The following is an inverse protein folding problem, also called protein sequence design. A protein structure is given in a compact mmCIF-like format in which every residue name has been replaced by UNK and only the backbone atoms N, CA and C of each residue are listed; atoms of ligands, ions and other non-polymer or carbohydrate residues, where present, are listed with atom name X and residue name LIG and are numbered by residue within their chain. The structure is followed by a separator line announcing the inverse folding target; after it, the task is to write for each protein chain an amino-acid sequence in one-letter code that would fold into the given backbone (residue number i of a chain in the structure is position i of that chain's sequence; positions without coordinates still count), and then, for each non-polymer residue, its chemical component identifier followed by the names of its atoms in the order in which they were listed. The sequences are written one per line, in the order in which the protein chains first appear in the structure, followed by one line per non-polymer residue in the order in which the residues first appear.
data_IF_608798359911
#
_entry.id   IF_608798359911
#
_cell.length_a   1.000
_cell.length_b   1.000
_cell.length_c   1.000
_cell.angle_alpha   90.00
_cell.angle_beta   90.00
_cell.angle_gamma   90.00
#
_symmetry.space_group_name_H-M   'P 1'
#
loop_
_entity.id
_entity.type
_entity.pdbx_description
1 polymer ?
#
# COMPACT_ATOMS: atom_id res chain seq x y z
N UNK A 1 25.11 7.06 -10.95
CA UNK A 1 23.86 5.69 -10.14
C UNK A 1 23.04 5.85 -10.14
N UNK A 2 22.01 5.25 -10.57
CA UNK A 2 20.12 5.53 -10.08
C UNK A 2 20.22 4.79 -8.80
N UNK A 3 19.83 6.23 -7.82
CA UNK A 3 19.40 5.40 -6.37
C UNK A 3 17.81 5.03 -6.52
N UNK A 4 17.40 4.24 -5.91
CA UNK A 4 16.08 3.56 -5.93
C UNK A 4 15.87 3.90 -4.47
N UNK A 5 14.69 4.12 -4.17
CA UNK A 5 13.94 4.81 -2.79
C UNK A 5 12.47 4.05 -3.02
N UNK A 6 12.17 3.04 -1.97
CA UNK A 6 10.50 3.11 -1.36
C UNK A 6 10.18 3.11 -0.61
N UNK A 7 8.84 4.22 -0.54
CA UNK A 7 8.22 5.06 0.52
C UNK A 7 7.12 4.35 1.02
N UNK A 8 6.84 3.98 2.31
CA UNK A 8 5.09 3.68 2.15
C UNK A 8 5.09 4.69 3.85
N UNK A 9 3.48 4.48 3.93
CA UNK A 9 2.79 5.29 5.19
C UNK A 9 3.45 4.77 6.33
N UNK A 10 2.76 5.20 7.60
CA UNK A 10 3.02 4.88 8.66
C UNK A 10 1.38 3.75 8.75
N UNK A 11 0.79 4.46 8.41
CA UNK A 11 -1.42 3.60 8.63
C UNK A 11 -1.17 2.77 7.99
N UNK A 12 -0.75 2.84 6.73
CA UNK A 12 -0.46 1.51 5.71
C UNK A 12 0.32 0.45 6.26
N UNK A 13 1.17 0.56 6.42
CA UNK A 13 2.08 -0.67 7.15
C UNK A 13 1.45 -1.38 8.24
N UNK A 14 0.81 -0.09 8.93
CA UNK A 14 0.32 -0.65 10.36
C UNK A 14 -1.02 -1.70 9.79
N UNK A 15 -1.76 -1.17 9.20
CA UNK A 15 -3.03 -2.24 8.54
C UNK A 15 -2.35 -3.26 7.63
N UNK A 16 -1.51 -3.18 7.03
CA UNK A 16 -0.72 -4.55 6.60
C UNK A 16 -0.01 -5.17 7.89
N UNK A 17 0.21 -4.69 9.22
CA UNK A 17 0.50 -5.72 10.10
C UNK A 17 -0.74 -5.98 10.63
N UNK A 18 -1.59 -5.41 11.06
CA UNK A 18 -3.25 -6.06 11.25
C UNK A 18 -3.25 -7.04 10.62
N UNK A 19 -3.83 -6.85 9.15
CA UNK A 19 -3.98 -8.04 8.51
C UNK A 19 -3.42 -9.38 8.70
N UNK A 20 -1.75 -9.02 8.55
CA UNK A 20 -1.53 -10.24 8.63
C UNK A 20 -1.49 -11.14 10.17
N UNK A 21 -1.55 -10.08 11.26
CA UNK A 21 -1.89 -10.48 12.58
C UNK A 21 -2.98 -11.41 12.41
N UNK A 22 -4.26 -11.17 11.99
CA UNK A 22 -5.69 -11.77 11.95
C UNK A 22 -5.64 -12.87 10.78
N UNK A 23 -4.51 -13.28 10.06
CA UNK A 23 -4.76 -13.98 8.63
C UNK A 23 -3.93 -15.28 9.93
N UNK A 24 -5.25 -16.33 9.48
CA UNK A 24 -4.38 -18.19 10.41
C UNK A 24 -3.27 -18.49 9.65
N UNK A 25 -2.09 -17.93 8.50
CA UNK A 25 -1.36 -18.22 8.25
C UNK A 25 -0.53 -17.43 7.36
N UNK A 26 0.18 -18.44 6.25
CA UNK A 26 1.08 -17.50 5.59
C UNK A 26 -0.72 -16.36 4.43
N UNK A 27 0.47 -15.19 4.29
CA UNK A 27 -0.44 -14.16 2.99
C UNK A 27 0.53 -13.90 1.94
N UNK A 28 -0.36 -13.53 0.83
CA UNK A 28 0.57 -12.89 -0.55
C UNK A 28 -0.71 -11.60 -0.82
N UNK A 29 0.13 -10.47 -1.59
CA UNK A 29 -0.39 -9.70 -2.12
C UNK A 29 -0.01 -8.71 -2.93
N UNK A 30 -0.82 -8.02 -3.54
CA UNK A 30 0.05 -6.52 -4.06
C UNK A 30 0.07 -4.97 -3.53
N UNK A 31 1.07 -4.73 -3.93
CA UNK A 31 1.79 -3.32 -3.60
C UNK A 31 0.91 -2.43 -4.79
N UNK A 32 0.17 -1.44 -4.45
CA UNK A 32 -0.63 -0.50 -5.42
C UNK A 32 0.33 0.94 -4.90
N UNK A 33 0.79 1.78 -5.82
CA UNK A 33 1.42 3.05 -5.89
C UNK A 33 1.80 3.52 -7.06
N UNK A 34 3.07 4.64 -6.94
CA UNK A 34 3.10 5.19 -7.79
C UNK A 34 4.35 5.17 -8.23
N UNK A 35 5.18 5.34 -9.36
CA UNK A 35 6.70 5.55 -9.12
C UNK A 35 6.75 6.67 -9.72
N UNK A 36 7.81 7.13 -9.55
CA UNK A 36 8.11 8.92 -9.48
C UNK A 36 9.76 9.20 -9.84
N UNK A 37 10.56 9.35 -10.70
CA UNK A 37 11.79 9.24 -11.03
C UNK A 37 12.14 10.84 -11.49
N UNK A 38 13.25 11.30 -10.41
CA UNK A 38 13.57 12.58 -10.52
C UNK A 38 15.15 12.54 -11.08
N UNK A 39 15.64 13.54 -11.78
CA UNK A 39 16.87 13.87 -11.84
C UNK A 39 17.69 15.04 -11.16
N UNK A 40 18.58 14.07 -9.99
CA UNK A 40 18.98 15.67 -9.14
C UNK A 40 20.42 16.00 -10.09
N UNK A 41 20.43 16.70 -10.78
CA UNK A 41 21.87 17.52 -10.43
C UNK A 41 22.59 18.03 -9.39
N UNK A 42 23.59 17.38 -9.09
CA UNK A 42 24.37 17.60 -7.23
C UNK A 42 25.58 18.39 -8.00
N UNK A 43 25.89 19.86 -7.75
CA UNK A 43 27.21 21.11 -7.83
C UNK A 43 28.27 20.93 -6.90
N UNK A 44 29.02 20.54 -7.08
CA UNK A 44 30.34 19.82 -6.10
C UNK A 44 30.72 21.53 -5.59
N UNK A 45 31.38 21.82 -4.28
CA UNK A 45 32.06 23.15 -4.16
C UNK A 45 33.67 23.16 -5.02
N UNK A 46 33.42 22.12 -5.92
CA UNK A 46 34.62 22.16 -7.25
C UNK A 46 34.34 22.35 -7.99
N UNK A 47 32.86 22.73 -8.62
CA UNK A 47 32.13 23.22 -9.56
C UNK A 47 32.38 22.00 -10.57
N UNK A 48 32.39 20.63 -10.08
CA UNK A 48 31.93 19.52 -10.59
C UNK A 48 30.37 19.34 -10.51
N UNK A 49 30.12 18.60 -11.88
CA UNK A 49 28.61 18.70 -12.23
C UNK A 49 28.84 16.95 -11.85
N UNK A 50 27.65 16.45 -11.12
CA UNK A 50 27.25 14.84 -11.21
C UNK A 50 25.76 14.68 -11.32
N UNK A 51 25.62 14.46 -12.39
CA UNK A 51 23.66 14.16 -12.53
C UNK A 51 23.66 12.89 -11.95
N UNK A 52 21.95 12.94 -10.99
CA UNK A 52 22.28 11.53 -10.44
C UNK A 52 20.57 11.18 -10.29
N UNK A 53 20.41 10.26 -11.10
CA UNK A 53 18.60 9.81 -10.87
C UNK A 53 18.55 9.14 -10.18
N UNK A 54 17.31 9.62 -9.59
CA UNK A 54 16.58 9.21 -8.04
C UNK A 54 15.42 8.69 -8.86
N UNK A 55 14.84 7.11 -8.10
CA UNK A 55 13.48 6.66 -8.87
C UNK A 55 12.94 6.33 -7.03
N UNK A 56 11.58 7.50 -6.96
CA UNK A 56 10.81 6.61 -5.57
C UNK A 56 9.84 5.91 -5.61
N UNK A 57 9.42 5.39 -5.38
CA UNK A 57 8.16 4.37 -5.10
C UNK A 57 7.69 4.09 -3.83
N UNK A 58 6.64 4.94 -4.48
CA UNK A 58 5.67 5.16 -3.11
C UNK A 58 4.37 4.41 -3.08
N UNK A 59 4.08 3.59 -1.93
CA UNK A 59 3.25 2.81 -1.47
C UNK A 59 1.96 3.57 -1.02
N UNK A 60 0.96 3.30 -1.66
CA UNK A 60 -0.13 3.73 -1.98
C UNK A 60 -1.13 3.25 -0.90
N UNK A 61 -1.25 1.80 -1.41
CA UNK A 61 -2.37 0.41 -1.05
C UNK A 61 -1.93 -0.33 -1.36
N UNK A 62 -2.78 -1.55 -0.80
CA UNK A 62 -2.59 -2.73 -0.74
C UNK A 62 -3.89 -3.78 -1.01
N UNK A 63 -3.62 -5.20 -2.03
CA UNK A 63 -4.24 -5.77 -1.74
C UNK A 63 -3.98 -7.18 -1.68
N UNK A 64 -4.56 -7.55 -0.29
CA UNK A 64 -4.51 -8.94 0.09
C UNK A 64 -4.91 -9.54 -0.87
N UNK A 65 -4.03 -11.61 -1.33
CA UNK A 65 -4.76 -12.59 -1.90
C UNK A 65 -4.37 -13.51 -1.27
N UNK A 66 -5.33 -14.69 -1.65
CA UNK A 66 -5.62 -16.16 -1.12
C UNK A 66 -4.23 -16.88 -1.63
N UNK A 67 -3.89 -17.77 -0.96
CA UNK A 67 -2.32 -18.38 -1.55
C UNK A 67 -2.75 -18.97 -2.56
N UNK A 68 -1.68 -19.47 -3.87
CA UNK A 68 -1.60 -19.68 -4.89
C UNK A 68 -2.46 -19.22 -5.95
N UNK A 69 -3.73 -18.15 -5.90
CA UNK A 69 -4.80 -17.60 -6.35
C UNK A 69 -4.26 -17.08 -7.69
N UNK A 70 -3.25 -16.22 -7.84
CA UNK A 70 -2.97 -15.71 -9.14
C UNK A 70 -1.56 -16.35 -9.98
N UNK A 71 -1.38 -18.03 -9.79
CA UNK A 71 -0.12 -18.54 -10.32
C UNK A 71 -0.38 -20.14 -10.31
N UNK A 72 -0.02 -20.76 -10.71
CA UNK A 72 -0.03 -22.13 -11.18
C UNK A 72 1.08 -22.49 -10.10
N UNK A 73 1.14 -24.17 -9.72
CA UNK A 73 2.24 -25.19 -8.99
C UNK A 73 3.53 -24.87 -9.60
N UNK A 74 3.71 -24.81 -11.10
CA UNK A 74 4.50 -24.53 -12.35
C UNK A 74 5.14 -22.96 -11.75
N UNK A 75 4.59 -22.58 -10.78
CA UNK A 75 4.89 -20.43 -10.90
C UNK A 75 4.28 -19.74 -12.20
N UNK A 76 3.65 -20.18 -12.82
CA UNK A 76 3.35 -19.52 -13.91
C UNK A 76 2.16 -18.30 -13.58
N UNK A 77 2.25 -17.23 -14.06
CA UNK A 77 1.21 -16.01 -14.04
C UNK A 77 -0.13 -16.65 -14.51
N UNK A 78 -1.39 -16.79 -13.84
CA UNK A 78 -2.08 -16.84 -14.62
C UNK A 78 -3.12 -15.72 -14.81
N UNK A 79 -2.93 -14.91 -16.29
CA UNK A 79 -3.95 -13.54 -16.07
C UNK A 79 -4.89 -13.56 -16.51
N UNK A 80 -5.71 -14.50 -16.17
CA UNK A 80 -7.08 -14.40 -15.73
C UNK A 80 -7.64 -14.45 -14.55
N UNK A 81 -7.05 -14.79 -13.31
CA UNK A 81 -7.42 -14.43 -12.20
C UNK A 81 -6.51 -13.28 -11.99
N UNK A 82 -5.27 -12.81 -12.28
CA UNK A 82 -4.89 -11.51 -12.17
C UNK A 82 -5.44 -10.70 -12.58
N UNK A 83 -6.15 -10.33 -13.43
CA UNK A 83 -7.01 -9.36 -14.17
C UNK A 83 -8.53 -9.48 -13.26
N UNK A 84 -9.22 -10.56 -12.90
CA UNK A 84 -10.39 -10.57 -12.23
C UNK A 84 -10.22 -10.10 -10.69
N UNK A 85 -8.71 -10.18 -10.23
CA UNK A 85 -8.10 -9.46 -8.66
C UNK A 85 -7.60 -8.15 -8.55
N UNK A 86 -7.02 -7.79 -9.60
CA UNK A 86 -6.68 -5.98 -10.14
C UNK A 86 -7.18 -5.80 -10.64
N UNK A 87 -8.72 -6.23 -11.67
CA UNK A 87 -9.45 -5.38 -12.01
C UNK A 87 -8.95 -3.92 -13.02
N UNK A 88 -9.31 -2.83 -13.03
CA UNK A 88 -9.09 -1.53 -13.20
C UNK A 88 -7.18 -0.83 -12.65
N UNK A 89 -7.06 -1.70 -11.55
CA UNK A 89 -5.75 -1.03 -10.66
C UNK A 89 -4.42 -2.05 -11.28
N UNK A 90 -4.21 -2.60 -12.54
CA UNK A 90 -3.32 -3.14 -12.74
C UNK A 90 -1.68 -1.98 -13.19
N UNK A 91 -2.51 -0.87 -13.54
CA UNK A 91 -1.30 -0.08 -13.83
C UNK A 91 -0.75 1.02 -12.90
N UNK A 92 -1.18 0.70 -11.43
CA UNK A 92 -1.05 1.20 -10.33
C UNK A 92 0.02 -0.11 -9.74
N UNK A 93 0.10 -1.17 -9.77
CA UNK A 93 0.61 -2.41 -9.12
C UNK A 93 2.44 -1.85 -9.10
N UNK A 94 2.56 -1.60 -8.18
CA UNK A 94 4.22 -1.35 -7.95
C UNK A 94 4.99 -2.57 -7.88
N UNK A 95 3.92 -3.72 -7.02
CA UNK A 95 4.96 -4.84 -6.22
C UNK A 95 4.15 -5.50 -6.07
N UNK A 96 4.54 -6.81 -4.97
CA UNK A 96 3.96 -7.66 -4.67
C UNK A 96 4.54 -7.99 -3.36
N UNK A 97 3.68 -8.62 -2.67
CA UNK A 97 4.05 -8.97 -0.74
C UNK A 97 4.05 -10.25 -0.28
N UNK A 98 4.95 -10.74 0.37
CA UNK A 98 4.27 -11.99 1.03
C UNK A 98 5.18 -12.20 2.80
N UNK A 99 3.50 -12.29 3.25
CA UNK A 99 4.18 -12.93 4.75
C UNK A 99 4.24 -13.94 4.83
N UNK A 100 4.97 -14.30 5.51
CA UNK A 100 5.71 -16.07 6.16
C UNK A 100 5.78 -15.50 7.62
N UNK A 101 5.07 -16.68 8.20
CA UNK A 101 5.50 -16.41 9.56
C UNK A 101 6.61 -17.83 10.43
N UNK A 102 7.48 -17.47 11.65
CA UNK A 102 8.33 -18.35 11.73
C UNK A 102 9.39 -18.79 10.68
N UNK A 103 9.79 -17.72 10.14
CA UNK A 103 10.80 -18.20 9.34
C UNK A 103 12.19 -16.92 8.84
N UNK A 104 13.27 -17.24 8.17
CA UNK A 104 14.37 -16.21 8.01
C UNK A 104 13.74 -15.44 6.85
N UNK A 105 14.21 -13.61 6.74
CA UNK A 105 13.96 -13.07 6.01
C UNK A 105 14.87 -13.38 4.58
N UNK A 106 14.42 -14.51 3.88
CA UNK A 106 15.65 -14.52 2.47
C UNK A 106 14.24 -15.76 1.85
N UNK A 107 14.40 -14.78 0.46
CA UNK A 107 13.26 -15.22 -0.89
C UNK A 107 13.19 -16.65 -1.13
N UNK A 108 12.41 -17.25 -0.69
CA UNK A 108 12.29 -18.80 -1.35
C UNK A 108 12.37 -18.82 -2.86
N UNK A 109 12.64 -20.03 -3.56
CA UNK A 109 13.04 -20.82 -4.06
C UNK A 109 11.59 -20.22 -5.59
N UNK A 110 10.57 -20.58 -4.70
CA UNK A 110 8.98 -20.05 -5.61
C UNK A 110 8.78 -18.68 -5.52
N UNK A 111 9.43 -17.96 -5.09
CA UNK A 111 8.78 -16.31 -4.67
C UNK A 111 9.83 -15.88 -5.87
N UNK A 112 11.27 -16.13 -5.80
CA UNK A 112 12.60 -15.91 -7.19
C UNK A 112 12.38 -16.46 -8.46
N UNK A 113 11.39 -17.28 -8.46
CA UNK A 113 10.93 -17.93 -9.71
C UNK A 113 10.00 -17.18 -10.05
N UNK A 114 8.95 -16.94 -9.14
CA UNK A 114 7.55 -16.11 -9.39
C UNK A 114 8.23 -14.65 -9.72
N UNK A 115 9.15 -13.54 -8.62
CA UNK A 115 9.24 -12.67 -9.41
C UNK A 115 10.30 -12.54 -10.42
N UNK A 116 11.65 -13.00 -10.88
CA UNK A 116 11.62 -13.22 -11.98
C UNK A 116 11.22 -13.24 -13.14
N UNK A 117 9.62 -14.38 -13.33
CA UNK A 117 8.88 -14.06 -14.48
C UNK A 117 8.12 -13.07 -13.99
N UNK A 118 7.67 -12.30 -13.28
CA UNK A 118 6.87 -11.29 -13.15
C UNK A 118 7.61 -10.00 -13.45
N UNK A 119 9.27 -9.49 -12.69
CA UNK A 119 9.77 -8.42 -12.59
C UNK A 119 11.30 -9.00 -12.82
N UNK A 120 12.24 -8.31 -13.92
CA UNK A 120 13.39 -9.19 -13.99
C UNK A 120 14.49 -9.41 -13.13
N UNK A 121 14.56 -8.43 -12.52
CA UNK A 121 15.58 -8.07 -11.52
C UNK A 121 15.36 -8.25 -10.12
N UNK A 122 15.77 -8.31 -8.99
CA UNK A 122 15.83 -8.93 -7.37
C UNK A 122 17.26 -8.01 -6.87
N UNK A 123 17.02 -6.80 -6.03
CA UNK A 123 17.37 -6.32 -5.37
C UNK A 123 16.93 -5.39 -3.76
N UNK A 124 17.68 -5.94 -2.88
CA UNK A 124 17.46 -5.01 -1.58
C UNK A 124 17.29 -3.62 -2.01
N UNK A 125 15.96 -3.24 -1.55
CA UNK A 125 15.98 -1.74 -1.59
C UNK A 125 15.94 -1.21 -0.05
N UNK A 126 16.05 -0.12 0.17
CA UNK A 126 16.32 0.91 1.56
C UNK A 126 14.18 0.89 1.28
N UNK A 127 14.01 0.75 2.72
CA UNK A 127 12.35 1.38 2.51
C UNK A 127 12.48 2.19 3.70
N UNK A 128 11.61 3.29 3.17
CA UNK A 128 11.70 4.55 4.20
C UNK A 128 10.26 4.68 4.69
N UNK A 129 9.99 4.51 6.28
CA UNK A 129 8.39 4.69 7.00
C UNK A 129 8.51 6.40 6.57
N UNK A 130 7.58 6.92 6.02
CA UNK A 130 7.13 8.58 6.51
C UNK A 130 6.57 8.78 7.26
N UNK A 131 7.07 9.37 8.60
CA UNK A 131 6.50 9.85 9.68
C UNK A 131 5.97 11.21 9.84
N UNK A 132 5.81 12.29 10.59
CA UNK A 132 5.51 13.76 10.86
C UNK A 132 6.69 14.43 11.66
N UNK A 133 8.21 13.39 12.00
CA UNK A 133 9.26 14.01 12.76
C UNK A 133 10.19 14.07 11.54
N UNK A 134 10.02 13.69 10.27
CA UNK A 134 11.23 14.12 9.13
C UNK A 134 10.80 15.55 9.50
N UNK A 135 12.05 16.86 8.87
CA UNK A 135 11.73 18.11 9.64
C UNK A 135 11.18 18.95 9.26
N UNK A 136 10.26 18.81 10.47
CA UNK A 136 9.13 19.94 10.48
C UNK A 136 10.12 21.09 11.00
N UNK A 137 10.56 22.03 10.43
CA UNK A 137 10.35 23.33 10.95
C UNK A 137 9.62 24.19 11.97
N UNK A 138 9.40 23.72 13.03
CA UNK A 138 8.36 24.26 14.05
C UNK A 138 9.31 25.16 15.05
N UNK A 139 10.17 25.66 14.34
CA UNK A 139 11.30 26.90 15.14
C UNK A 139 10.17 28.23 15.07
N UNK A 140 9.48 28.43 15.82
CA UNK A 140 9.10 29.94 15.98
C UNK A 140 9.82 30.95 16.35
N UNK A 141 9.78 32.35 15.72
CA UNK A 141 10.62 33.01 16.22
C UNK A 141 10.26 33.94 17.20
N UNK A 142 10.89 33.46 18.81
CA UNK A 142 10.44 34.44 19.62
C UNK A 142 10.59 35.55 19.59
N UNK A 143 11.38 36.31 18.88
CA UNK A 143 12.14 38.14 19.39
C UNK A 143 12.56 38.38 17.76
N UNK A 144 12.21 39.95 17.40
CA UNK A 144 12.37 40.40 16.73
C UNK A 144 13.71 40.20 16.93
N UNK A 145 14.81 40.29 15.48
CA UNK A 145 16.25 40.77 15.80
C UNK A 145 16.54 41.91 16.41
N UNK A 146 17.52 42.34 16.76
CA UNK A 146 17.94 43.64 17.93
C UNK A 146 18.10 45.09 16.87
N UNK A 147 17.93 44.55 15.43
CA UNK A 147 17.87 45.51 14.28
C UNK A 147 17.15 45.49 13.57
N UNK A 148 15.68 45.60 14.06
CA UNK A 148 13.91 45.86 13.20
C UNK A 148 14.09 46.75 13.96
N UNK A 149 14.00 48.24 12.79
CA UNK A 149 13.74 49.40 13.53
C UNK A 149 12.06 49.26 14.03
N UNK A 150 11.41 49.65 15.39
CA UNK A 150 9.76 49.07 15.42
C UNK A 150 9.39 50.81 15.01
N UNK A 151 10.04 51.78 14.83
CA UNK A 151 9.60 52.92 14.48
C UNK A 151 9.72 53.12 13.32
N UNK A 152 10.26 52.43 12.09
CA UNK A 152 10.72 53.28 10.54
C UNK A 152 11.01 52.15 9.90
N UNK A 153 10.67 52.11 9.10
CA UNK A 153 10.60 50.81 8.05
C UNK A 153 10.33 50.01 7.36
N UNK A 154 10.26 49.13 6.37
CA UNK A 154 9.34 47.83 6.15
C UNK A 154 8.48 47.05 7.03
N UNK A 155 8.94 46.82 8.21
CA UNK A 155 8.76 45.99 9.11
C UNK A 155 7.59 47.03 9.68
N UNK A 156 7.63 48.02 10.14
CA UNK A 156 6.66 49.31 10.60
C UNK A 156 5.14 49.04 9.61
N UNK A 157 5.44 49.06 8.40
CA UNK A 157 4.58 48.99 7.41
C UNK A 157 3.76 47.52 7.42
N UNK A 158 4.42 46.42 7.15
CA UNK A 158 4.03 45.19 7.71
C UNK A 158 2.83 45.13 8.81
N UNK A 159 3.64 45.71 9.85
CA UNK A 159 2.38 45.76 11.01
C UNK A 159 1.86 46.47 11.27
N UNK A 160 1.46 47.24 10.51
CA UNK A 160 -0.03 48.54 10.34
C UNK A 160 -0.48 47.96 9.31
N UNK A 161 -0.38 46.99 8.64
CA UNK A 161 -1.06 46.08 7.67
C UNK A 161 -1.85 45.34 7.76
N UNK A 162 -1.55 44.54 8.95
CA UNK A 162 -2.03 43.16 9.70
C UNK A 162 -3.01 44.22 10.74
N UNK A 163 -4.19 43.50 10.71
CA UNK A 163 -5.60 44.35 11.28
C UNK A 163 -5.61 43.91 12.84
N UNK A 164 -6.06 44.49 13.50
CA UNK A 164 -5.69 44.84 14.88
C UNK A 164 -6.35 43.97 16.29
N UNK A 165 -7.12 43.26 15.11
CA UNK A 165 -7.64 41.57 16.25
C UNK A 165 -6.48 41.37 16.20
N UNK A 166 -5.27 40.97 15.83
CA UNK A 166 -4.57 39.81 15.31
C UNK A 166 -4.56 38.76 14.92
N UNK A 167 -5.66 38.93 14.40
CA UNK A 167 -6.46 37.62 13.47
C UNK A 167 -5.35 37.42 12.29
N UNK A 168 -4.63 36.67 12.00
CA UNK A 168 -3.58 36.50 10.69
C UNK A 168 -5.15 35.47 9.74
N UNK A 169 -5.44 36.35 8.82
CA UNK A 169 -6.20 35.75 7.35
C UNK A 169 -5.69 34.46 7.35
N UNK A 170 -4.49 34.04 7.04
CA UNK A 170 -3.45 32.81 6.73
C UNK A 170 -3.67 31.60 7.55
N UNK A 171 -3.81 31.82 8.92
CA UNK A 171 -4.05 30.98 10.25
C UNK A 171 -5.40 30.84 10.46
N UNK A 172 -6.30 31.67 9.75
CA UNK A 172 -7.63 31.44 10.16
C UNK A 172 -8.09 30.11 8.94
N UNK A 173 -7.52 30.75 7.27
CA UNK A 173 -7.90 29.97 6.60
C UNK A 173 -7.23 28.42 6.68
N UNK A 174 -5.64 28.16 7.13
CA UNK A 174 -5.57 26.90 7.33
C UNK A 174 -6.25 25.93 8.63
N UNK A 175 -6.39 26.49 9.35
CA UNK A 175 -7.15 26.24 10.38
C UNK A 175 -9.21 25.59 9.90
N UNK A 176 -9.04 26.51 9.38
CA UNK A 176 -10.60 26.32 7.77
C UNK A 176 -10.59 25.18 7.47
N UNK A 177 -9.51 25.18 6.51
CA UNK A 177 -8.96 24.07 5.69
C UNK A 177 -9.01 22.82 6.37
N UNK A 178 -8.10 22.88 7.81
CA UNK A 178 -7.57 21.27 8.42
C UNK A 178 -9.06 20.90 9.51
N UNK A 179 -9.86 21.76 9.24
CA UNK A 179 -11.34 21.46 10.23
C UNK A 179 -12.49 20.75 9.02
N UNK A 180 -12.33 21.10 7.92
CA UNK A 180 -13.37 20.54 6.61
C UNK A 180 -12.51 19.11 6.51
N UNK A 181 -11.14 19.17 6.34
CA UNK A 181 -10.49 17.77 6.23
C UNK A 181 -10.59 16.39 7.30
N UNK A 182 -10.61 17.39 8.45
CA UNK A 182 -11.49 16.64 9.93
C UNK A 182 -12.81 16.37 9.14
N UNK A 183 -13.53 17.10 8.97
CA UNK A 183 -14.87 17.01 9.00
C UNK A 183 -15.37 15.79 7.58
N UNK A 184 -14.55 15.33 6.81
CA UNK A 184 -14.21 15.07 5.42
C UNK A 184 -14.00 13.39 5.84
N UNK A 185 -12.95 13.48 7.11
CA UNK A 185 -12.11 11.92 7.49
C UNK A 185 -12.98 11.83 8.18
N UNK A 186 -14.08 12.50 9.38
CA UNK A 186 -15.32 11.70 9.93
C UNK A 186 -16.40 11.05 9.04
N UNK A 187 -16.85 11.27 7.84
CA UNK A 187 -17.69 11.19 7.07
C UNK A 187 -16.92 9.38 6.56
N UNK A 188 -15.97 9.89 6.02
CA UNK A 188 -14.82 8.47 5.57
C UNK A 188 -15.29 7.54 6.48
N UNK A 189 -15.39 7.74 7.77
CA UNK A 189 -14.96 6.86 9.01
C UNK A 189 -16.08 5.86 9.03
N UNK A 190 -17.16 6.92 9.30
CA UNK A 190 -18.73 6.61 9.44
C UNK A 190 -18.91 5.80 8.05
N UNK A 191 -18.82 5.30 6.92
CA UNK A 191 -18.59 4.71 5.87
C UNK A 191 -17.81 3.79 5.78
N UNK A 192 -16.34 4.13 6.60
CA UNK A 192 -16.03 2.08 6.61
C UNK A 192 -16.54 1.26 7.59
N UNK A 193 -16.90 2.33 8.71
CA UNK A 193 -17.48 1.50 9.71
C UNK A 193 -19.15 0.43 9.43
N UNK A 194 -19.61 0.99 8.39
CA UNK A 194 -21.01 0.43 7.71
C UNK A 194 -20.34 -0.71 7.14
N UNK A 195 -19.08 -0.56 5.93
CA UNK A 195 -18.78 -1.69 5.11
C UNK A 195 -18.04 -2.41 6.25
N UNK A 196 -17.52 -2.02 7.70
CA UNK A 196 -17.08 -3.36 8.21
C UNK A 196 -17.71 -4.28 8.75
N UNK A 197 -19.22 -3.72 9.01
CA UNK A 197 -20.37 -4.21 9.61
C UNK A 197 -20.62 -5.44 8.54
N UNK A 198 -20.99 -4.90 7.95
CA UNK A 198 -21.54 -5.70 6.49
C UNK A 198 -20.38 -6.60 6.27
N UNK A 199 -19.39 -6.67 5.93
CA UNK A 199 -18.11 -7.36 5.72
C UNK A 199 -18.03 -8.74 6.92
N UNK A 200 -18.78 -8.28 8.19
CA UNK A 200 -18.37 -9.02 9.21
C UNK A 200 -19.65 -9.83 9.31
N UNK A 201 -21.01 -9.81 9.26
CA UNK A 201 -21.97 -10.43 8.73
C UNK A 201 -21.93 -11.09 7.33
N UNK A 202 -21.41 -10.95 6.35
CA UNK A 202 -20.98 -11.40 5.00
C UNK A 202 -20.21 -13.10 5.52
N UNK A 203 -19.05 -12.48 6.39
CA UNK A 203 -18.15 -13.53 6.43
C UNK A 203 -18.42 -14.49 7.64
N UNK A 204 -20.05 -14.54 8.44
CA UNK A 204 -20.61 -15.30 9.39
C UNK A 204 -21.15 -16.06 8.18
N UNK A 205 -21.77 -15.66 7.34
CA UNK A 205 -22.80 -16.37 6.27
C UNK A 205 -22.25 -17.71 5.55
N UNK A 206 -20.74 -16.82 5.20
CA UNK A 206 -19.68 -17.71 4.30
C UNK A 206 -19.48 -18.78 5.24
N UNK A 207 -19.26 -19.02 6.54
CA UNK A 207 -18.73 -20.05 7.68
C UNK A 207 -20.32 -20.94 7.83
N UNK A 208 -21.06 -20.34 7.85
CA UNK A 208 -22.23 -20.95 7.91
C UNK A 208 -22.72 -21.96 6.85
N UNK A 209 -22.19 -21.17 5.73
CA UNK A 209 -22.76 -21.91 4.60
C UNK A 209 -21.31 -23.23 4.09
N UNK A 210 -20.42 -22.71 4.70
CA UNK A 210 -19.41 -24.21 4.45
C UNK A 210 -19.77 -24.80 5.26
N UNK A 211 -20.16 -24.61 6.58
CA UNK A 211 -20.48 -26.11 7.72
C UNK A 211 -21.67 -26.52 6.98
N UNK A 212 -22.45 -26.04 6.49
CA UNK A 212 -23.90 -26.47 6.20
C UNK A 212 -23.18 -27.94 5.06
N UNK A 213 -22.25 -26.72 3.85
CA UNK A 213 -22.59 -27.66 2.66
C UNK A 213 -21.47 -28.78 3.41
N UNK A 214 -20.10 -28.62 4.22
CA UNK A 214 -19.17 -29.95 5.04
C UNK A 214 -20.40 -30.89 5.77
N UNK A 215 -21.15 -30.52 5.89
CA UNK A 215 -22.20 -31.60 6.59
C UNK A 215 -22.92 -32.23 5.39
N UNK A 216 -23.59 -31.79 4.64
CA UNK A 216 -24.25 -32.49 3.19
C UNK A 216 -23.19 -33.37 2.38
N UNK A 217 -22.40 -32.71 2.59
CA UNK A 217 -20.80 -33.88 1.57
C UNK A 217 -20.58 -34.64 2.53
N UNK A 218 -20.96 -35.13 3.98
CA UNK A 218 -20.48 -36.10 4.53
C UNK A 218 -21.68 -36.62 4.82
N UNK A 219 -22.72 -36.54 4.51
CA UNK A 219 -24.25 -37.33 4.33
C UNK A 219 -24.18 -37.90 3.35
N UNK A 220 -23.66 -36.93 1.85
CA UNK A 220 -23.13 -37.91 0.24
C UNK A 220 -21.61 -38.17 0.48
N UNK A 221 -21.19 -39.14 0.79
CA UNK A 221 -20.40 -39.85 1.03
C UNK A 221 -19.94 -40.63 -0.46
N UNK A 222 -18.67 -40.86 -0.42
CA UNK A 222 -18.24 -41.18 -2.15
C UNK A 222 -18.95 -41.75 -2.83
N UNK A 223 -20.07 -41.74 -3.81
CA UNK A 223 -20.50 -42.54 -4.80
C UNK A 223 -20.79 -41.91 -6.08
N UNK A 224 -19.85 -42.43 -7.05
CA UNK A 224 -19.62 -42.22 -8.37
C UNK A 224 -18.89 -41.36 -9.01
N UNK A 225 -17.47 -41.16 -9.49
CA UNK A 225 -16.79 -40.77 -10.21
C UNK A 225 -15.76 -42.06 -10.75
N UNK A 226 -16.48 -43.19 -10.83
CA UNK A 226 -15.42 -44.51 -11.35
C UNK A 226 -16.58 -44.81 -12.49
N UNK A 227 -16.92 -44.72 -13.57
CA UNK A 227 -17.27 -45.38 -14.63
C UNK A 227 -17.64 -44.72 -15.60
N UNK A 228 -16.89 -44.84 -16.45
CA UNK A 228 -16.68 -43.97 -18.28
C UNK A 228 -15.26 -44.73 -18.13
N UNK A 229 -14.56 -45.68 -18.25
CA UNK A 229 -13.98 -46.36 -18.90
C UNK A 229 -14.69 -47.49 -19.71
N UNK A 230 -15.00 -47.01 -21.08
CA UNK A 230 -15.60 -47.95 -21.90
C UNK A 230 -14.69 -49.37 -21.67
N UNK A 231 -15.44 -50.48 -21.86
CA UNK A 231 -15.05 -52.01 -22.09
C UNK A 231 -15.22 -51.98 -23.53
N UNK A 232 -14.10 -52.13 -23.99
CA UNK A 232 -14.01 -52.93 -26.11
C UNK A 232 -13.95 -54.12 -25.25
N UNK A 233 -14.65 -54.75 -25.54
CA UNK A 233 -14.61 -56.25 -26.15
C UNK A 233 -16.00 -56.75 -26.26
N UNK A 234 -16.37 -57.42 -27.97
CA UNK A 234 -15.42 -57.65 -28.39
C UNK A 234 -15.83 -57.49 -30.31
N UNK A 235 -15.34 -57.78 -31.21
CA UNK A 235 -15.38 -59.19 -31.76
C UNK A 235 -14.87 -59.66 -33.37
N UNK A 236 -14.35 -60.11 -33.84
CA UNK A 236 -14.45 -60.68 -35.30
C UNK A 236 -14.31 -59.48 -36.33
N UNK A 237 -12.76 -59.48 -37.32
CA UNK A 237 -12.89 -60.32 -38.42
C UNK A 237 -10.82 -60.29 -38.87
#
# INVERSE_FOLDING_TARGET
MATVTVTISGPLLATLIYEHCNSPGDQEGFLLGEITSRITDTISDAQLHGEKEETNLKICAIISCDLFEFYDKKCHLVTDKLTALLRDKQKEVVGWYRFRRNTSLQASLREQVLHQRAFKHYSAVPLRIVNLGEPGHSDYRMYPGSAASIHQGAFCEVLNSLPADGSLEMVDHMHRLHNLLHTKLREVLNSVAESEEDVAAFADDIIQLREKYGSLKKAVGPSTSSSASESISATSK
#
